data_IF_690590880649
#
_entry.id   IF_690590880649
#
_cell.length_a   1.000
_cell.length_b   1.000
_cell.length_c   1.000
_cell.angle_alpha   90.00
_cell.angle_beta   90.00
_cell.angle_gamma   90.00
#
_symmetry.space_group_name_H-M   'P 1'
#
loop_
_entity.id
_entity.type
_entity.pdbx_description
1 polymer ?
#
# COMPACT_ATOMS: atom_id res chain seq x y z
N UNK A 1 12.88 -17.03 4.44
CA UNK A 1 11.23 -18.04 4.15
C UNK A 1 10.30 -16.91 4.51
N UNK A 2 9.48 -16.25 3.81
CA UNK A 2 8.39 -15.38 4.37
C UNK A 2 7.70 -15.32 5.51
N UNK A 3 7.80 -14.92 6.61
CA UNK A 3 6.23 -14.99 7.40
C UNK A 3 5.42 -14.20 6.87
N UNK A 4 4.22 -14.82 6.62
CA UNK A 4 3.45 -13.90 5.99
C UNK A 4 2.20 -13.99 7.08
N UNK A 5 2.21 -14.55 8.43
CA UNK A 5 2.19 -14.56 9.61
C UNK A 5 1.97 -13.35 10.14
N UNK A 6 3.45 -12.81 10.01
CA UNK A 6 4.18 -11.29 11.07
C UNK A 6 2.86 -10.25 11.13
N UNK A 7 2.89 -10.19 12.00
CA UNK A 7 2.20 -8.75 12.14
C UNK A 7 2.59 -7.64 13.68
N UNK A 8 2.73 -6.87 13.28
CA UNK A 8 3.73 -5.78 14.30
C UNK A 8 2.16 -5.70 15.34
N UNK A 9 2.74 -5.61 16.57
CA UNK A 9 2.43 -5.09 18.16
C UNK A 9 1.22 -4.09 17.79
N UNK A 10 1.71 -3.27 17.27
CA UNK A 10 1.17 -1.55 16.88
C UNK A 10 2.07 -1.30 16.07
N UNK A 11 1.23 -0.23 15.34
CA UNK A 11 1.73 0.97 14.52
C UNK A 11 2.22 2.09 14.85
N UNK A 12 1.78 2.70 15.99
CA UNK A 12 1.37 3.96 16.41
C UNK A 12 2.31 3.90 18.36
N UNK A 13 3.01 4.87 18.25
CA UNK A 13 3.56 5.67 19.64
C UNK A 13 3.05 6.59 20.45
N UNK A 14 3.09 6.71 21.76
CA UNK A 14 2.74 7.77 22.37
C UNK A 14 2.40 9.30 21.53
N UNK A 15 3.61 9.64 20.54
CA UNK A 15 3.36 10.60 19.86
C UNK A 15 3.12 10.46 18.29
N UNK A 16 2.95 9.31 17.74
CA UNK A 16 2.11 9.30 16.78
C UNK A 16 1.33 8.94 16.58
N UNK A 17 0.34 9.33 15.68
CA UNK A 17 -1.20 9.04 15.50
C UNK A 17 -1.07 8.78 14.22
N UNK A 18 -0.45 8.75 13.08
CA UNK A 18 -0.08 8.44 11.65
C UNK A 18 1.44 8.10 11.52
N UNK A 19 1.35 7.05 10.35
CA UNK A 19 2.53 6.19 10.03
C UNK A 19 2.63 6.69 8.40
N UNK A 20 3.77 6.13 7.90
CA UNK A 20 3.73 5.55 6.43
C UNK A 20 4.07 3.95 6.97
N UNK A 21 3.05 3.33 6.34
CA UNK A 21 3.25 1.97 6.33
C UNK A 21 3.99 1.69 5.43
N UNK A 22 3.97 1.75 3.70
CA UNK A 22 4.45 1.17 2.41
C UNK A 22 4.36 2.24 1.85
N UNK A 23 5.69 2.60 0.90
CA UNK A 23 5.68 2.93 -0.25
C UNK A 23 5.89 1.98 -1.44
N UNK A 24 5.25 2.27 -2.53
CA UNK A 24 4.91 1.45 -3.75
C UNK A 24 5.37 2.12 -4.96
N UNK A 25 6.25 1.46 -5.86
CA UNK A 25 6.91 2.36 -7.02
C UNK A 25 6.27 1.41 -8.20
N UNK A 26 5.58 1.95 -9.24
CA UNK A 26 5.29 0.73 -10.31
C UNK A 26 5.49 1.50 -11.36
N UNK A 27 6.63 1.10 -11.98
CA UNK A 27 7.73 1.57 -13.09
C UNK A 27 7.10 0.99 -14.66
N UNK A 28 6.28 0.21 -14.23
CA UNK A 28 5.21 -0.03 -15.75
C UNK A 28 4.19 0.63 -16.05
N UNK A 29 4.23 1.56 -14.83
CA UNK A 29 2.56 2.39 -14.91
C UNK A 29 3.25 3.28 -16.27
N UNK A 30 2.17 4.30 -16.59
CA UNK A 30 2.58 5.26 -17.79
C UNK A 30 3.96 6.38 -17.30
N UNK A 31 3.41 6.64 -15.73
CA UNK A 31 4.59 7.68 -15.59
C UNK A 31 5.23 7.44 -14.49
N UNK A 32 5.45 6.05 -14.24
CA UNK A 32 6.64 5.22 -13.18
C UNK A 32 5.78 5.55 -11.28
N UNK A 33 4.52 5.07 -11.13
CA UNK A 33 3.32 5.96 -10.32
C UNK A 33 4.18 5.94 -8.87
N UNK A 34 4.10 6.87 -8.20
CA UNK A 34 4.44 6.17 -7.06
C UNK A 34 3.57 6.51 -5.86
N UNK A 35 3.29 5.36 -5.07
CA UNK A 35 1.94 5.44 -3.89
C UNK A 35 2.73 5.41 -2.69
N UNK A 36 2.12 6.25 -1.48
CA UNK A 36 2.12 5.90 -0.47
C UNK A 36 1.04 5.39 0.36
N UNK A 37 1.20 4.32 1.57
CA UNK A 37 -0.35 3.69 2.10
C UNK A 37 0.18 4.32 3.30
N UNK A 38 -0.89 5.32 4.00
CA UNK A 38 -0.51 5.43 5.52
C UNK A 38 -1.68 4.94 6.12
N UNK A 39 -1.28 5.15 7.58
CA UNK A 39 -2.57 4.37 8.77
C UNK A 39 -2.56 5.78 9.59
N UNK A 40 -3.39 5.78 10.10
CA UNK A 40 -3.98 6.65 10.91
C UNK A 40 -5.17 6.59 11.91
N UNK A 41 -4.39 6.92 13.01
CA UNK A 41 -5.17 6.48 14.24
C UNK A 41 -6.63 7.22 14.43
N UNK A 42 -7.85 7.09 14.26
CA UNK A 42 -8.73 7.72 14.21
C UNK A 42 -9.78 7.02 14.72
N UNK A 43 -10.86 7.50 15.99
CA UNK A 43 -11.81 6.63 16.88
C UNK A 43 -11.45 5.65 17.50
N UNK A 44 -10.55 5.42 17.89
CA UNK A 44 -10.13 4.25 18.44
C UNK A 44 -9.90 3.17 16.79
N UNK A 45 -9.88 3.50 16.19
CA UNK A 45 -9.83 2.20 14.85
C UNK A 45 -8.78 3.25 14.00
N UNK A 46 -8.17 2.22 12.80
CA UNK A 46 -7.07 2.12 11.76
C UNK A 46 -7.28 3.03 10.31
N UNK A 47 -7.21 3.85 10.40
CA UNK A 47 -7.82 4.50 9.09
C UNK A 47 -6.97 4.50 8.10
N UNK A 48 -6.50 3.48 6.98
CA UNK A 48 -5.63 3.55 5.85
C UNK A 48 -6.35 4.25 4.33
N UNK A 49 -4.88 5.34 4.25
CA UNK A 49 -5.19 5.84 3.01
C UNK A 49 -4.11 5.92 2.03
N UNK A 50 -4.45 5.92 0.82
CA UNK A 50 -3.05 5.97 -0.45
C UNK A 50 -3.03 6.56 -0.87
N UNK A 51 -1.70 7.76 -1.28
CA UNK A 51 -1.54 8.45 -1.47
C UNK A 51 -0.68 8.78 -2.81
N UNK A 52 -1.30 9.32 -3.82
CA UNK A 52 -0.17 9.66 -4.73
C UNK A 52 0.60 11.30 -5.04
N UNK A 53 1.19 11.52 -5.82
CA UNK A 53 1.65 13.14 -6.16
C UNK A 53 0.57 13.95 -6.92
N UNK A 54 -0.58 12.96 -7.60
CA UNK A 54 -1.70 13.64 -8.41
C UNK A 54 -2.90 13.99 -7.58
N UNK A 55 -2.93 13.55 -6.67
CA UNK A 55 -4.04 13.71 -5.94
C UNK A 55 -5.43 12.70 -6.09
N UNK A 56 -5.13 11.76 -6.86
CA UNK A 56 -6.18 10.74 -6.89
C UNK A 56 -6.97 10.06 -5.80
N UNK A 57 -7.87 9.55 -5.90
CA UNK A 57 -8.16 8.83 -4.71
C UNK A 57 -8.14 7.09 -4.91
N UNK A 58 -7.88 6.61 -3.93
CA UNK A 58 -7.85 5.17 -4.08
C UNK A 58 -8.30 4.07 -3.12
N UNK A 59 -9.33 3.14 -3.86
CA UNK A 59 -10.33 2.59 -2.91
C UNK A 59 -9.24 1.13 -2.45
N UNK A 60 -9.08 1.45 -0.86
CA UNK A 60 -8.83 0.21 -0.18
C UNK A 60 -9.17 -0.62 0.54
N UNK A 61 -9.21 -2.30 0.49
CA UNK A 61 -10.21 -2.66 0.30
C UNK A 61 -9.54 -3.75 2.03
N UNK A 62 -9.55 -3.60 3.43
CA UNK A 62 -10.49 -2.60 3.88
C UNK A 62 -9.79 -1.61 4.16
N UNK A 63 -10.33 0.01 3.74
CA UNK A 63 -10.15 1.19 4.21
C UNK A 63 -9.96 1.53 5.47
N UNK A 64 -10.84 0.30 6.58
CA UNK A 64 -10.28 0.92 7.92
C UNK A 64 -10.41 -0.53 9.05
N UNK A 65 -9.54 -0.75 9.55
CA UNK A 65 -9.13 -2.00 10.76
C UNK A 65 -8.96 -1.50 11.67
N UNK A 66 -9.39 -2.52 12.95
CA UNK A 66 -9.14 -2.57 14.71
C UNK A 66 -7.83 -2.60 15.05
N UNK A 67 -7.37 -3.36 14.45
CA UNK A 67 -6.41 -3.84 15.17
C UNK A 67 -5.08 -3.52 13.27
N UNK A 68 -3.43 -3.65 14.25
CA UNK A 68 -2.76 -3.98 12.60
C UNK A 68 -2.85 -5.50 11.85
N UNK A 69 -2.57 -5.48 10.49
CA UNK A 69 -2.20 -6.08 9.42
C UNK A 69 -1.59 -7.48 9.78
N UNK A 70 -1.92 -9.00 9.44
CA UNK A 70 -0.71 -9.13 8.97
C UNK A 70 0.11 -9.05 7.61
N UNK A 71 1.41 -9.40 7.02
CA UNK A 71 2.33 -8.99 6.48
C UNK A 71 1.55 -9.81 4.69
N UNK A 72 0.12 -10.71 4.62
CA UNK A 72 -0.37 -11.41 4.18
C UNK A 72 -1.56 -10.40 3.74
N UNK A 73 -2.59 -10.05 5.18
CA UNK A 73 -3.43 -9.23 4.72
C UNK A 73 -2.99 -7.90 4.25
N UNK A 74 -1.58 -7.18 4.26
CA UNK A 74 -0.75 -6.24 3.64
C UNK A 74 -0.67 -6.47 2.44
N UNK A 75 -0.18 -7.54 1.58
CA UNK A 75 -0.67 -7.77 0.56
C UNK A 75 -1.28 -7.71 -0.17
N UNK A 76 -2.81 -8.55 0.15
CA UNK A 76 -3.62 -8.20 -0.64
C UNK A 76 -4.51 -6.98 -0.41
N UNK A 77 -4.22 -6.24 0.49
CA UNK A 77 -4.30 -4.70 0.52
C UNK A 77 -4.07 -4.14 -1.17
N UNK A 78 -2.55 -4.26 -1.10
CA UNK A 78 -1.79 -3.38 -2.30
C UNK A 78 -2.27 -4.02 -3.22
N UNK A 79 -2.16 -5.68 -3.58
CA UNK A 79 -2.39 -5.99 -4.57
C UNK A 79 -4.35 -5.69 -5.24
N UNK A 80 -5.13 -5.77 -4.07
CA UNK A 80 -6.68 -5.55 -4.53
C UNK A 80 -6.75 -3.86 -4.36
N UNK A 81 -5.78 -3.11 -4.62
CA UNK A 81 -6.08 -1.63 -4.56
C UNK A 81 -6.28 -0.96 -6.18
N UNK A 82 -7.39 -0.16 -5.98
CA UNK A 82 -8.19 0.32 -7.50
C UNK A 82 -8.19 1.89 -7.28
N UNK A 83 -8.30 2.40 -8.42
CA UNK A 83 -7.89 3.63 -8.61
C UNK A 83 -9.87 3.97 -8.73
N UNK A 84 -9.93 4.90 -7.95
CA UNK A 84 -11.37 5.36 -7.87
C UNK A 84 -11.91 6.31 -9.31
N UNK A 85 -12.33 5.19 -10.32
CA UNK A 85 -13.01 6.03 -11.57
C UNK A 85 -14.08 6.94 -11.72
N UNK A 86 -14.62 6.46 -10.47
CA UNK A 86 -16.03 7.45 -10.65
C UNK A 86 -16.00 8.88 -10.48
N UNK A 87 -14.78 9.27 -10.03
CA UNK A 87 -14.32 10.87 -9.45
C UNK A 87 -13.93 11.53 -10.95
N UNK A 88 -13.79 10.86 -12.08
CA UNK A 88 -12.81 11.35 -12.85
C UNK A 88 -12.98 12.52 -14.07
N UNK A 89 -13.88 13.41 -13.31
CA UNK A 89 -14.63 14.41 -14.24
C UNK A 89 -13.15 15.77 -13.79
N UNK A 90 -12.10 15.68 -14.90
CA UNK A 90 -10.83 16.42 -15.18
C UNK A 90 -9.88 15.77 -14.54
N UNK A 91 -9.82 14.66 -13.89
CA UNK A 91 -8.59 14.27 -13.69
C UNK A 91 -7.82 13.29 -14.73
N UNK A 92 -6.30 12.83 -15.11
CA UNK A 92 -5.61 11.91 -15.88
C UNK A 92 -5.88 10.50 -15.44
N UNK A 93 -6.55 9.83 -16.65
CA UNK A 93 -6.92 8.51 -16.49
C UNK A 93 -5.46 7.68 -16.03
N UNK A 94 -5.76 7.29 -14.95
CA UNK A 94 -4.21 6.57 -14.53
C UNK A 94 -4.22 4.91 -14.81
N UNK A 95 -3.50 4.10 -15.31
CA UNK A 95 -3.43 2.64 -15.00
C UNK A 95 -2.44 2.18 -14.36
N UNK A 96 -2.77 1.87 -13.25
CA UNK A 96 -1.36 1.22 -12.34
C UNK A 96 -1.22 -0.49 -13.12
N UNK A 97 -0.21 -0.37 -13.78
CA UNK A 97 0.23 -1.49 -14.50
C UNK A 97 1.57 -2.28 -13.83
N UNK A 98 1.59 -3.34 -14.08
CA UNK A 98 2.63 -4.12 -13.38
C UNK A 98 2.76 -4.81 -11.88
N UNK A 99 3.41 -4.94 -11.27
CA UNK A 99 3.88 -5.62 -9.95
C UNK A 99 4.94 -4.23 -9.23
N UNK A 100 4.18 -3.54 -7.84
CA UNK A 100 4.90 -3.13 -7.74
C UNK A 100 5.94 -2.82 -7.06
N UNK A 101 7.64 -2.44 -6.95
CA UNK A 101 8.55 -2.18 -5.89
C UNK A 101 7.63 -1.73 -4.67
N UNK A 102 7.83 -2.55 -3.88
CA UNK A 102 7.35 -1.95 -2.29
C UNK A 102 8.30 -2.05 -1.28
N UNK A 103 8.22 -0.93 -0.16
CA UNK A 103 9.00 -1.09 0.62
C UNK A 103 8.17 -0.68 1.89
N UNK A 104 8.61 -0.84 2.86
CA UNK A 104 8.33 -1.09 4.32
C UNK A 104 9.18 -0.62 5.60
N UNK A 105 8.88 0.45 6.33
CA UNK A 105 9.53 0.09 7.92
C UNK A 105 9.21 -1.29 8.51
N UNK A 106 7.82 -1.12 8.85
CA UNK A 106 6.94 -2.01 9.34
C UNK A 106 6.88 -3.29 9.15
N UNK A 107 6.94 -3.85 7.82
CA UNK A 107 7.25 -5.08 7.36
C UNK A 107 8.41 -5.14 6.39
N UNK A 108 9.33 -6.15 7.34
CA UNK A 108 10.97 -5.70 6.94
C UNK A 108 10.79 -6.52 5.38
N UNK A 109 9.98 -7.78 5.59
CA UNK A 109 9.65 -8.77 4.38
C UNK A 109 9.00 -8.66 3.11
N UNK A 110 8.52 -7.45 3.25
CA UNK A 110 7.69 -6.75 2.26
C UNK A 110 7.92 -6.49 0.87
N UNK A 111 9.72 -6.31 0.74
CA UNK A 111 10.63 -5.98 -0.19
C UNK A 111 11.01 -7.31 -0.58
N UNK A 112 11.33 -8.07 -0.09
CA UNK A 112 11.35 -9.65 -0.97
C UNK A 112 10.52 -10.05 -1.57
N UNK A 113 9.11 -9.79 -0.59
CA UNK A 113 7.95 -10.61 -1.49
C UNK A 113 7.75 -9.62 -2.74
N UNK A 114 7.40 -8.95 -2.89
CA UNK A 114 6.99 -8.03 -4.12
C UNK A 114 8.40 -8.14 -5.00
N UNK A 115 9.94 -7.93 -4.75
CA UNK A 115 10.61 -8.21 -5.72
C UNK A 115 11.26 -9.86 -6.26
N UNK A 116 10.52 -10.91 -5.20
CA UNK A 116 10.43 -11.90 -6.02
C UNK A 116 9.24 -12.39 -7.07
N UNK A 117 8.16 -11.69 -6.69
CA UNK A 117 7.03 -11.64 -6.93
C UNK A 117 7.65 -11.18 -8.53
N UNK A 118 8.30 -9.85 -8.77
CA UNK A 118 8.59 -9.34 -10.15
C UNK A 118 8.91 -9.68 -11.00
N UNK A 119 9.86 -10.59 -10.61
CA UNK A 119 11.17 -11.48 -11.05
C UNK A 119 10.53 -12.68 -11.88
N UNK A 120 9.28 -13.67 -11.05
CA UNK A 120 8.40 -14.42 -11.40
C UNK A 120 7.77 -14.01 -12.61
N UNK A 121 7.52 -12.59 -12.67
CA UNK A 121 6.71 -12.40 -13.98
C UNK A 121 7.45 -11.75 -14.89
N UNK A 122 9.16 -11.71 -14.83
CA UNK A 122 9.97 -11.50 -15.90
C UNK A 122 10.22 -9.87 -15.83
N UNK A 123 9.92 -8.86 -14.79
CA UNK A 123 9.53 -7.41 -14.74
C UNK A 123 11.12 -7.20 -13.81
N UNK A 124 12.43 -7.51 -13.90
CA UNK A 124 13.58 -7.46 -13.61
C UNK A 124 13.28 -6.25 -12.91
#
# INVERSE_FOLDING_TARGET
>A
MVDFKFRPENYFTAETSSILLVKLHYPESTWGEQISIYAHQVDFRIHLEAVDFYGNDYLLYPSKIEEPMSLEDLIFLIEGMQLNQDELEGKMELVLDGIPEATSLVYPELEWYFKDKRKSFGLE
#
